data_IF_238085086000
#
_entry.id   IF_238085086000
#
_cell.length_a   1.000
_cell.length_b   1.000
_cell.length_c   1.000
_cell.angle_alpha   90.00
_cell.angle_beta   90.00
_cell.angle_gamma   90.00
#
_symmetry.space_group_name_H-M   'P 1'
#
loop_
_entity.id
_entity.type
_entity.pdbx_description
1 polymer ?
#
# COMPACT_ATOMS: atom_id res chain seq x y z
N UNK A 1 -6.80 -2.75 -4.36
CA UNK A 1 -5.39 -2.55 -5.91
C UNK A 1 -4.09 -2.42 -5.46
N UNK A 2 -3.17 -2.36 -6.45
CA UNK A 2 -2.38 -2.10 -5.92
C UNK A 2 -1.43 -1.16 -7.28
N UNK A 3 -0.34 0.05 -6.55
CA UNK A 3 -0.29 1.18 -7.08
C UNK A 3 1.33 1.13 -6.72
N UNK A 4 2.02 1.30 -7.95
CA UNK A 4 3.53 1.76 -7.73
C UNK A 4 3.72 2.83 -8.44
N UNK A 5 4.62 3.63 -7.71
CA UNK A 5 5.06 5.02 -8.28
C UNK A 5 6.71 4.95 -7.86
N UNK A 6 7.32 6.01 -8.60
CA UNK A 6 8.99 5.85 -8.41
C UNK A 6 9.13 7.82 -8.44
N UNK A 7 10.31 7.85 -6.97
CA UNK A 7 10.83 9.05 -6.18
C UNK A 7 9.58 10.03 -6.19
N UNK A 8 8.27 10.02 -6.03
CA UNK A 8 7.39 10.97 -5.07
C UNK A 8 7.53 11.01 -3.56
N UNK A 9 6.59 12.34 -3.27
CA UNK A 9 6.59 11.87 -1.72
C UNK A 9 5.62 11.14 -1.34
N UNK A 10 5.20 10.68 0.00
CA UNK A 10 4.71 10.03 0.64
C UNK A 10 3.26 10.55 0.01
N UNK A 11 3.34 11.54 0.75
CA UNK A 11 1.59 12.21 0.53
C UNK A 11 1.22 12.60 -1.01
N UNK A 12 2.12 12.44 -2.11
CA UNK A 12 1.51 12.17 -3.48
C UNK A 12 1.31 10.90 -3.90
N UNK A 13 1.97 9.91 -3.03
CA UNK A 13 1.46 8.42 -3.21
C UNK A 13 0.61 8.27 -2.62
N UNK A 14 0.11 8.58 -1.57
CA UNK A 14 -1.31 8.22 -1.09
C UNK A 14 -2.25 9.03 -1.43
N UNK A 15 -2.09 9.94 -1.51
CA UNK A 15 -3.26 10.45 -2.86
C UNK A 15 -3.52 10.27 -3.99
N UNK A 16 -2.62 10.13 -4.66
CA UNK A 16 -2.88 9.09 -6.34
C UNK A 16 -3.49 8.01 -5.54
N UNK A 17 -2.77 6.97 -4.92
CA UNK A 17 -3.72 5.78 -4.39
C UNK A 17 -4.98 5.91 -4.41
N UNK A 18 -5.47 6.76 -3.34
CA UNK A 18 -7.08 7.43 -2.96
C UNK A 18 -7.69 7.95 -4.51
N UNK A 19 -7.09 8.46 -5.27
CA UNK A 19 -7.87 8.42 -6.42
C UNK A 19 -7.93 7.30 -7.12
N UNK A 20 -6.78 6.17 -7.42
CA UNK A 20 -7.36 5.17 -8.00
C UNK A 20 -8.05 4.56 -6.71
N UNK A 21 -8.29 4.32 -5.91
CA UNK A 21 -9.01 3.67 -5.07
C UNK A 21 -10.57 4.00 -5.87
N UNK A 22 -10.64 5.27 -5.69
CA UNK A 22 -12.18 5.92 -6.05
C UNK A 22 -12.73 5.38 -7.76
N UNK A 23 -11.95 5.46 -8.36
CA UNK A 23 -11.78 5.17 -9.87
C UNK A 23 -12.64 4.00 -10.05
N UNK A 24 -11.30 3.03 -9.12
CA UNK A 24 -12.07 1.86 -9.34
C UNK A 24 -12.64 0.97 -8.69
N UNK A 25 -13.88 2.14 -7.90
CA UNK A 25 -15.21 1.51 -7.17
C UNK A 25 -14.09 0.16 -6.31
N UNK A 26 -12.72 0.52 -5.51
CA UNK A 26 -12.00 -0.57 -4.60
C UNK A 26 -12.34 0.01 -2.95
N UNK A 27 -11.74 -1.39 -1.98
CA UNK A 27 -11.88 -0.86 -0.72
C UNK A 27 -10.48 -0.67 -0.02
N UNK A 28 -9.93 -0.86 -0.71
CA UNK A 28 -8.24 -0.43 -0.81
C UNK A 28 -7.38 -0.68 -2.01
N UNK A 29 -6.43 0.09 -1.67
CA UNK A 29 -5.19 0.33 -2.64
C UNK A 29 -3.57 0.10 -1.65
N UNK A 30 -3.18 -0.83 -1.73
CA UNK A 30 -1.16 -1.02 -1.52
C UNK A 30 -0.53 -0.53 -2.24
N UNK A 31 0.23 0.66 -1.76
CA UNK A 31 1.05 1.42 -2.09
C UNK A 31 2.42 1.65 -1.83
N UNK A 32 3.40 1.84 -2.94
CA UNK A 32 4.65 1.87 -2.46
C UNK A 32 5.49 2.71 -3.59
N UNK A 33 6.96 3.26 -2.96
CA UNK A 33 7.62 4.40 -4.00
C UNK A 33 8.78 3.05 -4.42
N UNK A 34 8.83 2.35 -5.76
CA UNK A 34 9.67 1.80 -5.96
C UNK A 34 11.26 2.60 -6.33
N UNK A 35 11.28 4.25 -7.08
CA UNK A 35 12.29 4.57 -6.48
C UNK A 35 13.73 4.89 -5.79
N UNK A 36 12.61 4.42 -4.63
CA UNK A 36 13.69 4.45 -3.55
C UNK A 36 14.54 3.38 -3.32
N UNK A 37 15.69 2.91 -2.27
CA UNK A 37 16.53 2.17 -2.44
C UNK A 37 15.35 0.81 -1.69
N UNK A 38 16.19 -0.62 -1.83
CA UNK A 38 15.33 -1.67 -1.64
C UNK A 38 13.88 -1.94 -1.25
N UNK A 39 13.03 -0.89 -2.19
CA UNK A 39 11.76 -1.37 -1.97
C UNK A 39 11.20 -1.36 -3.54
N UNK A 40 10.54 -2.54 -3.83
CA UNK A 40 10.47 -2.42 -5.37
C UNK A 40 10.83 -3.76 -6.06
N UNK A 41 11.14 -4.06 -7.19
CA UNK A 41 11.79 -5.10 -7.92
C UNK A 41 12.78 -5.11 -7.93
N UNK A 42 13.24 -6.72 -7.75
CA UNK A 42 14.45 -7.23 -7.76
C UNK A 42 15.25 -6.86 -6.45
N UNK A 43 14.45 -6.81 -5.14
CA UNK A 43 14.67 -6.59 -3.67
C UNK A 43 14.00 -7.89 -2.64
N UNK A 44 14.52 -8.60 -1.78
CA UNK A 44 13.72 -9.29 -0.96
C UNK A 44 12.70 -8.69 -0.36
N UNK A 45 13.08 -6.94 0.12
CA UNK A 45 12.36 -5.90 1.20
C UNK A 45 11.16 -5.56 0.24
N UNK A 46 10.63 -4.97 1.12
CA UNK A 46 9.83 -3.67 0.40
C UNK A 46 8.92 -2.52 1.74
N UNK A 47 8.61 -1.70 1.33
CA UNK A 47 8.05 -0.54 2.35
C UNK A 47 6.91 -0.17 1.77
N UNK A 48 5.43 -0.28 2.30
CA UNK A 48 3.98 0.07 1.45
C UNK A 48 3.42 1.23 2.45
N UNK A 49 2.47 1.61 2.11
CA UNK A 49 1.07 2.17 2.45
C UNK A 49 -0.39 1.49 1.79
N UNK A 50 -0.86 1.64 2.81
CA UNK A 50 -2.37 0.98 2.37
C UNK A 50 -3.59 2.02 3.03
N UNK A 51 -4.39 2.38 1.88
CA UNK A 51 -5.36 3.68 2.06
C UNK A 51 -6.45 2.71 1.40
N UNK A 52 -7.56 3.36 2.58
CA UNK A 52 -8.71 2.63 2.51
C UNK A 52 -10.07 3.62 1.69
N UNK A 53 -10.65 3.29 1.59
CA UNK A 53 -12.44 4.02 1.27
C UNK A 53 -12.37 5.23 2.29
N UNK A 54 -12.36 5.24 3.49
CA UNK A 54 -12.49 6.44 4.07
C UNK A 54 -10.87 7.17 4.22
N UNK A 55 -9.99 7.04 3.62
CA UNK A 55 -8.88 7.59 3.16
C UNK A 55 -8.02 7.73 4.19
N UNK A 56 -8.15 6.45 5.66
CA UNK A 56 -7.02 6.38 6.72
C UNK A 56 -6.07 5.71 5.87
N UNK A 57 -4.83 5.87 6.81
CA UNK A 57 -3.55 5.43 6.07
C UNK A 57 -2.83 4.43 6.79
N UNK A 58 -2.48 3.52 6.68
CA UNK A 58 -1.18 2.80 7.09
C UNK A 58 -0.09 2.82 6.73
N UNK A 59 1.02 2.74 7.03
CA UNK A 59 2.65 2.56 6.57
C UNK A 59 2.91 1.22 7.43
N UNK A 60 3.47 0.47 6.37
CA UNK A 60 4.10 -0.15 6.74
C UNK A 60 5.68 -0.54 6.36
N UNK A 61 6.57 -0.24 7.34
CA UNK A 61 7.84 -0.07 6.70
C UNK A 61 8.67 -0.97 6.63
N UNK A 62 9.82 -0.43 6.27
CA UNK A 62 10.68 -1.58 5.23
C UNK A 62 10.92 -3.03 5.62
N UNK A 63 10.08 -3.81 5.46
CA UNK A 63 10.16 -5.45 5.61
C UNK A 63 10.64 -6.59 4.26
N UNK A 64 10.53 -7.62 5.57
CA UNK A 64 10.62 -8.72 4.17
C UNK A 64 9.17 -8.77 3.62
N UNK A 65 9.15 -8.77 2.17
CA UNK A 65 8.20 -8.89 1.16
C UNK A 65 7.13 -10.16 1.54
N UNK A 66 7.60 -11.20 2.20
CA UNK A 66 6.78 -11.91 2.69
C UNK A 66 6.31 -11.76 3.80
N UNK A 67 6.69 -10.60 5.10
CA UNK A 67 6.23 -9.95 5.78
C UNK A 67 5.34 -9.44 5.77
N UNK A 68 5.58 -8.65 4.76
CA UNK A 68 4.89 -7.57 4.03
C UNK A 68 3.81 -8.14 3.39
N UNK A 69 3.63 -8.93 2.84
CA UNK A 69 2.15 -9.72 2.30
C UNK A 69 1.25 -10.38 3.49
N UNK A 70 2.06 -11.25 4.26
CA UNK A 70 1.30 -11.31 5.64
C UNK A 70 0.61 -10.41 6.19
N UNK A 71 1.28 -9.45 6.55
CA UNK A 71 0.66 -7.72 7.47
C UNK A 71 -0.64 -7.38 6.05
N UNK A 72 -0.66 -7.18 5.14
CA UNK A 72 -1.51 -6.98 4.35
C UNK A 72 -2.74 -7.76 4.33
N UNK A 73 -2.94 -9.20 4.21
CA UNK A 73 -3.50 -10.25 4.54
C UNK A 73 -4.21 -9.52 5.74
N UNK A 74 -3.76 -9.85 6.62
CA UNK A 74 -4.14 -9.54 8.37
C UNK A 74 -4.95 -7.89 7.89
N UNK A 75 -4.46 -6.89 7.55
CA UNK A 75 -5.48 -6.08 7.33
C UNK A 75 -6.86 -6.20 6.52
N UNK A 76 -6.63 -6.80 5.61
CA UNK A 76 -8.17 -7.26 4.43
C UNK A 76 -8.81 -8.07 5.87
N UNK A 77 -8.30 -9.42 6.51
CA UNK A 77 -9.10 -10.14 7.75
C UNK A 77 -9.67 -9.02 8.65
N UNK A 78 -9.20 -7.87 8.86
CA UNK A 78 -9.22 -7.05 9.57
C UNK A 78 -11.26 -6.39 9.72
N UNK A 79 -10.82 -6.20 8.02
CA UNK A 79 -12.36 -5.41 7.35
C UNK A 79 -13.11 -6.63 7.24
N UNK A 80 -13.06 -7.62 7.05
CA UNK A 80 -13.97 -8.44 6.82
C UNK A 80 -14.78 -8.91 8.36
N UNK A 81 -14.21 -8.89 9.25
CA UNK A 81 -14.87 -9.22 10.54
C UNK A 81 -15.29 -7.85 11.00
N UNK A 82 -15.29 -6.99 10.51
CA UNK A 82 -16.48 -5.64 10.75
C UNK A 82 -17.34 -4.94 10.27
N UNK A 83 -17.97 -5.96 9.35
CA UNK A 83 -18.67 -6.10 8.35
C UNK A 83 -19.84 -7.18 9.39
#
# INVERSE_FOLDING_TARGET
GFKAECNVSDNVLVDRSYELLKSADADFVVANDVGKKNRGFDTETNEVFIVDKNKKVKHLELDDKRVIGSKILNEILHLTKSI
#
